data_IF_978618421536
#
_entry.id   IF_978618421536
#
_cell.length_a   1.000
_cell.length_b   1.000
_cell.length_c   1.000
_cell.angle_alpha   90.00
_cell.angle_beta   90.00
_cell.angle_gamma   90.00
#
_symmetry.space_group_name_H-M   'P 1'
#
loop_
_entity.id
_entity.type
_entity.pdbx_description
1 polymer ?
#
# COMPACT_ATOMS: atom_id res chain seq x y z
N UNK A 1 -6.93 -1.51 -24.12
CA UNK A 1 -6.87 -2.29 -25.55
C UNK A 1 -7.74 -1.86 -26.38
N UNK A 2 -8.69 -0.87 -26.10
CA UNK A 2 -9.26 0.13 -27.53
C UNK A 2 -8.23 1.04 -27.88
N UNK A 3 -7.80 2.16 -26.91
CA UNK A 3 -7.00 3.41 -27.53
C UNK A 3 -5.33 2.70 -27.90
N UNK A 4 -5.21 1.31 -27.71
CA UNK A 4 -3.66 1.25 -28.38
C UNK A 4 -4.50 0.84 -29.68
N UNK A 5 -5.37 -0.12 -30.28
CA UNK A 5 -5.73 -0.55 -31.35
C UNK A 5 -6.15 0.47 -32.25
N UNK A 6 -6.99 1.67 -31.71
CA UNK A 6 -6.98 3.32 -32.53
C UNK A 6 -5.81 3.98 -32.48
N UNK A 7 -5.42 3.96 -31.78
CA UNK A 7 -3.85 4.54 -31.94
C UNK A 7 -3.11 3.73 -33.40
N UNK A 8 -2.62 2.42 -33.38
CA UNK A 8 -2.21 2.04 -34.47
C UNK A 8 -3.03 2.25 -35.99
N UNK A 9 -4.24 1.77 -35.61
CA UNK A 9 -5.20 1.87 -37.16
C UNK A 9 -5.26 4.04 -37.78
N UNK A 10 -4.97 4.92 -36.53
CA UNK A 10 -4.84 6.22 -36.90
C UNK A 10 -3.36 6.63 -37.11
N UNK A 11 -2.19 5.81 -36.85
CA UNK A 11 -1.09 6.22 -37.45
C UNK A 11 -0.44 6.42 -35.65
N UNK A 12 -1.19 7.02 -34.55
CA UNK A 12 -0.86 8.11 -34.01
C UNK A 12 0.46 6.61 -32.96
N UNK A 13 1.48 7.37 -32.64
CA UNK A 13 2.47 6.86 -31.52
C UNK A 13 2.04 6.03 -30.26
N UNK A 14 1.58 4.86 -29.86
CA UNK A 14 0.90 3.96 -29.07
C UNK A 14 2.38 3.92 -28.00
N UNK A 15 2.38 3.83 -26.13
CA UNK A 15 2.98 3.25 -25.77
C UNK A 15 2.34 2.79 -24.88
N UNK A 16 2.77 1.28 -24.42
CA UNK A 16 2.35 -0.09 -23.65
C UNK A 16 2.78 0.26 -22.33
N UNK A 17 2.11 0.19 -20.95
CA UNK A 17 2.81 0.22 -19.69
C UNK A 17 2.61 -1.10 -19.48
N UNK A 18 3.33 -1.82 -19.10
CA UNK A 18 3.48 -3.48 -18.36
C UNK A 18 3.67 -3.61 -17.49
N UNK A 19 3.24 -3.67 -16.00
CA UNK A 19 3.41 -3.41 -14.61
C UNK A 19 3.87 -4.81 -14.45
N UNK A 20 3.32 -6.27 -15.18
CA UNK A 20 3.42 -7.27 -14.36
C UNK A 20 4.58 -7.53 -14.81
N UNK A 21 5.41 -8.77 -13.71
CA UNK A 21 6.69 -9.77 -13.86
C UNK A 21 6.36 -10.60 -14.95
N UNK A 22 4.92 -11.02 -15.69
CA UNK A 22 4.34 -11.72 -16.69
C UNK A 22 3.33 -10.57 -17.43
N UNK A 23 4.12 -10.85 -18.48
CA UNK A 23 3.45 -9.69 -19.14
C UNK A 23 2.02 -10.65 -19.99
N UNK A 24 0.61 -9.70 -19.62
CA UNK A 24 -0.60 -10.23 -19.67
C UNK A 24 -0.66 -10.39 -21.65
N UNK A 25 -2.14 -11.22 -21.56
CA UNK A 25 -1.96 -12.05 -23.02
C UNK A 25 -2.55 -11.09 -23.67
N UNK A 26 -3.00 -10.08 -23.37
CA UNK A 26 -3.66 -8.94 -24.37
C UNK A 26 -2.18 -8.05 -24.51
N UNK A 27 -1.14 -7.48 -23.64
CA UNK A 27 0.22 -6.87 -23.72
C UNK A 27 1.29 -7.62 -24.78
N UNK A 28 1.19 -8.86 -25.10
CA UNK A 28 1.78 -9.96 -25.37
C UNK A 28 1.51 -9.72 -26.91
N UNK A 29 0.03 -9.34 -27.16
CA UNK A 29 -0.82 -9.44 -28.27
C UNK A 29 -0.36 -7.91 -29.30
N UNK A 30 -0.66 -7.13 -28.44
CA UNK A 30 -0.75 -5.29 -29.25
C UNK A 30 0.50 -5.25 -28.88
N UNK A 31 1.64 -5.61 -28.46
CA UNK A 31 3.06 -5.41 -28.36
C UNK A 31 3.99 -4.95 -29.76
N UNK A 32 3.29 -5.52 -30.86
CA UNK A 32 3.33 -5.73 -32.04
C UNK A 32 2.57 -4.44 -32.87
N UNK A 33 2.04 -3.74 -32.45
CA UNK A 33 1.03 -2.08 -32.63
C UNK A 33 1.61 -1.18 -32.08
N UNK A 34 1.85 -1.62 -30.90
CA UNK A 34 2.82 -0.16 -30.20
C UNK A 34 4.28 0.39 -30.45
N UNK A 35 4.25 1.50 -30.34
CA UNK A 35 5.88 2.01 -31.00
C UNK A 35 6.91 1.26 -29.92
N UNK A 36 6.78 1.18 -28.36
CA UNK A 36 7.13 0.64 -27.03
C UNK A 36 6.04 -0.29 -26.16
N UNK A 37 6.90 -0.93 -25.34
CA UNK A 37 6.62 -1.62 -24.38
C UNK A 37 7.50 -0.89 -22.87
N UNK A 38 6.58 -0.29 -22.52
CA UNK A 38 7.41 0.32 -21.22
C UNK A 38 7.34 -1.25 -20.85
N UNK A 39 8.51 -1.55 -19.65
CA UNK A 39 8.32 -2.85 -18.79
C UNK A 39 9.01 -2.30 -17.57
N UNK A 40 8.59 -3.40 -16.19
CA UNK A 40 9.23 -3.36 -14.76
C UNK A 40 10.62 -3.81 -14.84
N UNK A 41 10.76 -4.88 -15.81
CA UNK A 41 12.31 -5.76 -15.49
C UNK A 41 12.23 -6.37 -16.66
N UNK A 42 13.93 -6.84 -16.91
CA UNK A 42 14.38 -7.41 -17.96
C UNK A 42 13.73 -9.06 -17.92
N UNK A 43 12.93 -9.77 -17.18
CA UNK A 43 12.24 -11.01 -17.11
C UNK A 43 11.02 -10.50 -18.05
N UNK A 44 10.18 -9.09 -17.89
CA UNK A 44 9.08 -8.85 -18.47
C UNK A 44 9.57 -8.58 -19.81
N UNK A 45 10.45 -8.00 -20.14
CA UNK A 45 10.82 -7.56 -21.80
C UNK A 45 11.45 -8.96 -22.56
N UNK A 46 12.02 -9.96 -21.84
CA UNK A 46 12.41 -11.48 -22.66
C UNK A 46 11.01 -12.34 -22.89
N UNK A 47 9.89 -11.87 -22.80
CA UNK A 47 8.54 -12.46 -22.94
C UNK A 47 7.65 -11.87 -23.99
N UNK A 48 8.09 -10.34 -24.35
CA UNK A 48 7.39 -9.85 -25.66
C UNK A 48 8.67 -9.64 -26.74
N UNK A 49 8.10 -9.17 -28.20
CA UNK A 49 8.49 -9.01 -29.27
C UNK A 49 9.86 -8.85 -29.22
N UNK A 50 10.79 -9.08 -29.87
CA UNK A 50 12.09 -8.64 -29.55
C UNK A 50 12.40 -7.33 -30.54
N UNK A 51 13.25 -6.05 -30.01
CA UNK A 51 12.65 -4.79 -29.84
C UNK A 51 11.71 -3.97 -29.81
N UNK A 52 10.89 -4.77 -29.04
CA UNK A 52 9.98 -3.86 -28.83
C UNK A 52 9.43 -3.60 -27.02
N UNK A 53 10.52 -3.93 -26.22
CA UNK A 53 10.17 -3.77 -24.55
C UNK A 53 11.13 -3.00 -24.46
N UNK A 54 10.93 -1.75 -23.52
CA UNK A 54 12.00 -0.59 -23.14
C UNK A 54 11.85 -0.95 -21.62
N UNK A 55 13.15 -1.39 -20.68
CA UNK A 55 12.85 -1.44 -19.43
C UNK A 55 13.22 -0.32 -18.94
N UNK A 56 11.58 0.44 -18.10
CA UNK A 56 11.85 1.65 -17.28
C UNK A 56 11.70 1.45 -16.13
N UNK A 57 11.38 0.33 -15.22
CA UNK A 57 10.79 0.62 -14.18
C UNK A 57 9.57 0.74 -13.84
N UNK A 58 8.76 0.40 -12.74
CA UNK A 58 7.73 1.19 -12.80
C UNK A 58 7.26 2.52 -12.37
N UNK A 59 6.49 3.41 -12.90
CA UNK A 59 6.25 4.77 -12.29
C UNK A 59 5.74 4.63 -11.00
N UNK A 60 6.71 5.11 -9.86
CA UNK A 60 5.99 5.62 -8.97
C UNK A 60 5.96 6.80 -8.61
N UNK A 61 5.09 7.09 -7.38
CA UNK A 61 4.76 8.44 -6.93
C UNK A 61 6.04 8.99 -6.15
N UNK A 62 6.53 9.56 -6.50
CA UNK A 62 7.47 10.66 -5.55
C UNK A 62 7.48 10.98 -4.12
N UNK A 63 6.21 10.79 -4.08
CA UNK A 63 6.05 10.86 -2.51
C UNK A 63 6.73 9.32 -1.33
N UNK A 64 6.32 8.06 -2.39
CA UNK A 64 6.35 6.89 -2.00
C UNK A 64 7.79 6.74 -1.40
N UNK A 65 8.73 7.74 -2.66
CA UNK A 65 10.34 7.66 -2.51
C UNK A 65 11.07 8.34 -1.24
N UNK A 66 10.26 9.57 -0.82
CA UNK A 66 10.56 10.85 -0.48
C UNK A 66 10.12 10.05 1.15
N UNK A 67 9.43 9.51 1.51
CA UNK A 67 8.75 8.88 2.99
C UNK A 67 9.90 8.92 3.73
N UNK A 68 9.71 9.49 5.07
CA UNK A 68 10.73 9.23 5.94
C UNK A 68 10.14 8.15 7.38
N UNK A 69 10.95 7.52 8.03
CA UNK A 69 10.58 6.23 9.18
C UNK A 69 9.46 7.59 10.02
N UNK A 70 10.56 8.81 10.34
CA UNK A 70 9.72 9.59 11.53
C UNK A 70 8.52 10.49 11.62
N UNK A 71 8.02 10.60 9.82
CA UNK A 71 6.99 10.72 9.46
C UNK A 71 5.54 9.76 9.77
N UNK A 72 6.33 8.58 9.29
CA UNK A 72 5.25 7.37 9.29
C UNK A 72 4.75 7.48 10.99
N UNK A 73 5.82 7.28 11.66
CA UNK A 73 5.65 7.35 13.10
C UNK A 73 5.00 8.07 13.87
N UNK A 74 4.74 9.55 13.23
CA UNK A 74 4.21 10.49 13.82
C UNK A 74 2.85 10.98 13.09
N UNK A 75 2.71 10.39 11.87
CA UNK A 75 1.32 10.42 11.14
C UNK A 75 0.36 8.65 11.71
N UNK A 76 1.07 8.39 11.88
CA UNK A 76 0.06 6.81 12.52
C UNK A 76 0.38 6.93 14.36
N UNK A 77 0.73 7.57 14.91
CA UNK A 77 0.46 7.71 15.93
C UNK A 77 2.11 6.26 16.42
N UNK A 78 2.84 5.97 15.64
CA UNK A 78 3.38 4.55 16.10
C UNK A 78 4.37 4.58 17.55
N UNK A 79 4.83 3.52 18.21
CA UNK A 79 5.78 3.80 19.21
C UNK A 79 7.03 3.63 18.20
N UNK A 80 8.07 4.28 18.59
CA UNK A 80 8.95 4.70 17.19
C UNK A 80 10.36 2.88 18.00
N UNK A 81 10.04 2.32 19.29
CA UNK A 81 10.36 1.48 19.86
C UNK A 81 9.99 -0.18 19.52
N UNK A 82 9.14 -0.16 18.21
CA UNK A 82 8.05 -1.20 17.87
C UNK A 82 8.61 -1.69 16.64
N UNK A 83 8.58 -2.87 16.39
CA UNK A 83 8.63 -3.33 14.64
C UNK A 83 7.17 -2.91 14.01
N UNK A 84 7.00 -2.54 12.65
CA UNK A 84 5.52 -2.25 12.58
C UNK A 84 5.20 -3.12 11.38
N UNK A 85 4.24 -3.52 11.35
CA UNK A 85 3.44 -4.62 10.37
C UNK A 85 2.63 -4.00 9.78
N UNK A 86 2.69 -3.55 8.39
CA UNK A 86 1.55 -2.74 7.64
C UNK A 86 1.24 -3.74 6.73
N UNK A 87 -0.08 -3.47 6.80
CA UNK A 87 -1.18 -4.70 5.55
C UNK A 87 -2.21 -3.65 5.26
N UNK A 88 -1.85 -3.79 4.19
CA UNK A 88 -3.31 -3.39 2.83
C UNK A 88 -3.76 -4.23 2.04
N UNK A 89 -5.37 -4.07 2.21
CA UNK A 89 -6.04 -4.59 1.04
C UNK A 89 -5.93 -3.90 -0.31
N UNK A 90 -5.38 -2.57 -0.16
CA UNK A 90 -6.17 -1.47 -1.22
C UNK A 90 -7.06 -1.06 -1.26
N UNK A 91 -7.42 0.03 -2.07
CA UNK A 91 -8.91 1.12 -1.68
C UNK A 91 -10.04 0.11 -1.38
N UNK A 92 -10.36 -0.18 -1.81
CA UNK A 92 -11.31 -1.19 -1.67
C UNK A 92 -11.82 -2.42 -0.71
N UNK A 93 -10.07 -2.43 0.12
CA UNK A 93 -9.98 -3.00 0.93
C UNK A 93 -10.10 -4.24 0.90
N UNK A 94 -9.40 -5.83 1.79
CA UNK A 94 -9.75 -6.97 1.14
C UNK A 94 -10.35 -7.62 2.32
N UNK A 95 -11.70 -8.00 1.90
CA UNK A 95 -12.54 -8.66 2.98
C UNK A 95 -11.70 -10.02 3.56
N UNK A 96 -11.64 -10.80 3.37
CA UNK A 96 -10.53 -12.21 3.41
C UNK A 96 -9.61 -11.59 4.58
N UNK A 97 -8.35 -10.82 3.82
CA UNK A 97 -7.24 -10.74 4.42
C UNK A 97 -7.42 -9.86 5.81
N UNK A 98 -8.74 -9.13 5.85
CA UNK A 98 -9.15 -7.81 6.87
C UNK A 98 -9.76 -8.84 8.07
N UNK A 99 -10.14 -10.09 8.23
CA UNK A 99 -10.73 -10.69 8.46
C UNK A 99 -9.35 -11.35 9.55
N UNK A 100 -8.49 -12.48 8.83
CA UNK A 100 -7.33 -13.06 8.89
C UNK A 100 -6.58 -12.49 9.93
N UNK A 101 -6.86 -11.09 9.70
CA UNK A 101 -5.56 -9.88 10.73
C UNK A 101 -6.31 -9.56 11.62
N UNK A 102 -7.22 -9.35 11.61
CA UNK A 102 -8.00 -9.09 13.31
C UNK A 102 -8.28 -10.21 13.92
N UNK A 103 -8.61 -11.73 13.77
CA UNK A 103 -7.93 -12.47 14.58
C UNK A 103 -6.55 -13.30 14.64
N UNK A 104 -5.69 -13.11 13.62
CA UNK A 104 -4.74 -12.61 14.29
C UNK A 104 -3.54 -12.07 15.02
N UNK A 105 -4.28 -11.02 15.29
CA UNK A 105 -4.06 -9.75 16.31
C UNK A 105 -4.44 -10.52 17.68
N UNK A 106 -5.26 -11.28 17.68
CA UNK A 106 -5.98 -11.77 18.96
C UNK A 106 -4.80 -12.57 19.51
N UNK A 107 -3.92 -13.33 18.98
CA UNK A 107 -3.34 -14.45 19.12
C UNK A 107 -1.39 -13.99 19.44
N UNK A 108 -1.63 -12.22 18.82
CA UNK A 108 -0.16 -11.34 18.62
C UNK A 108 -0.07 -10.57 20.34
N UNK A 109 -1.57 -10.82 20.89
CA UNK A 109 -1.43 -9.68 21.96
C UNK A 109 -0.66 -9.75 23.28
N UNK A 110 0.43 -10.72 23.25
CA UNK A 110 1.38 -10.65 24.13
C UNK A 110 2.47 -10.17 23.88
N UNK A 111 2.61 -9.45 22.47
CA UNK A 111 4.06 -8.82 21.45
C UNK A 111 4.43 -7.49 21.94
N UNK A 112 5.24 -7.13 22.44
CA UNK A 112 4.93 -5.96 22.77
C UNK A 112 6.37 -5.36 22.08
N UNK A 113 7.22 -6.12 21.61
CA UNK A 113 8.12 -5.46 20.24
C UNK A 113 7.20 -5.57 19.15
N UNK A 114 6.37 -5.51 18.76
CA UNK A 114 5.53 -5.68 17.41
C UNK A 114 4.19 -4.30 17.66
N UNK A 115 4.14 -3.77 17.05
CA UNK A 115 2.53 -2.70 16.46
C UNK A 115 2.35 -3.49 14.89
N UNK A 116 1.42 -3.19 14.55
CA UNK A 116 0.15 -3.53 13.25
C UNK A 116 -0.52 -2.17 12.87
N UNK A 117 0.17 -1.63 11.56
CA UNK A 117 -0.94 -0.21 11.23
C UNK A 117 -1.81 -1.23 9.38
N UNK A 118 -2.57 -1.20 9.55
CA UNK A 118 -3.86 -1.86 8.89
C UNK A 118 -4.77 -1.07 8.24
N UNK A 119 -4.53 -0.86 6.88
CA UNK A 119 -5.43 -0.24 5.74
C UNK A 119 -6.30 -1.61 5.41
N UNK A 120 -7.51 -1.24 5.85
CA UNK A 120 -8.84 -2.00 5.64
C UNK A 120 -9.84 -1.96 4.65
N UNK A 121 -10.10 -0.56 3.62
CA UNK A 121 -10.59 0.16 2.87
C UNK A 121 -12.07 0.60 3.30
N UNK A 122 -12.62 1.51 2.34
CA UNK A 122 -13.13 2.32 2.48
C UNK A 122 -14.65 1.90 3.63
N UNK A 123 -14.71 0.60 3.02
CA UNK A 123 -16.34 0.35 3.39
C UNK A 123 -16.17 -0.90 4.42
N UNK A 124 -15.28 -1.46 5.30
CA UNK A 124 -14.67 -2.55 5.99
C UNK A 124 -15.66 -1.81 6.81
N UNK A 125 -16.40 -2.37 7.85
CA UNK A 125 -17.08 -1.94 8.79
C UNK A 125 -17.01 -3.61 10.14
N UNK A 126 -15.93 -4.82 9.98
CA UNK A 126 -15.89 -5.79 10.64
C UNK A 126 -15.44 -4.87 12.29
N UNK A 127 -15.42 -5.69 13.07
CA UNK A 127 -15.56 -5.63 14.75
C UNK A 127 -13.96 -5.39 15.46
N UNK A 128 -13.24 -4.43 15.77
CA UNK A 128 -12.13 -4.39 16.55
C UNK A 128 -11.61 -5.45 17.25
N UNK A 129 -10.24 -5.94 17.21
CA UNK A 129 -9.94 -6.73 18.11
C UNK A 129 -10.25 -6.09 19.73
N UNK A 130 -10.38 -7.47 20.64
CA UNK A 130 -10.22 -6.48 21.96
C UNK A 130 -8.75 -6.06 22.71
N UNK A 131 -8.52 -4.93 23.19
CA UNK A 131 -7.68 -4.47 23.75
C UNK A 131 -6.80 -3.72 22.20
N UNK A 132 -7.29 -3.91 20.74
CA UNK A 132 -7.08 -2.88 19.79
C UNK A 132 -7.15 -1.85 20.06
N UNK A 133 -6.12 -0.54 20.20
CA UNK A 133 -6.26 0.87 20.56
C UNK A 133 -6.99 1.41 18.79
N UNK A 134 -8.07 1.76 19.01
CA UNK A 134 -7.96 2.75 17.58
C UNK A 134 -7.59 4.14 18.12
N UNK A 135 -6.24 4.54 17.57
CA UNK A 135 -6.46 6.08 17.86
C UNK A 135 -7.48 6.50 16.53
N UNK A 136 -7.62 7.60 16.95
CA UNK A 136 -9.07 8.40 16.05
C UNK A 136 -8.27 8.53 14.43
N UNK A 137 -8.56 7.62 13.92
CA UNK A 137 -8.98 7.71 12.42
C UNK A 137 -10.42 7.42 11.80
N UNK A 138 -11.70 7.81 12.65
CA UNK A 138 -12.87 7.82 12.27
C UNK A 138 -13.13 7.88 10.82
N UNK A 139 -14.23 7.38 10.44
CA UNK A 139 -14.72 7.14 9.01
C UNK A 139 -15.04 8.64 8.42
N UNK A 140 -14.00 9.19 8.10
CA UNK A 140 -13.98 10.42 7.18
C UNK A 140 -12.92 11.14 6.26
N UNK A 141 -13.01 11.53 5.27
CA UNK A 141 -12.37 11.95 4.05
C UNK A 141 -11.12 12.69 4.42
N UNK A 142 -10.92 13.02 5.86
CA UNK A 142 -9.77 13.81 6.57
C UNK A 142 -9.02 12.98 7.42
N UNK A 143 -7.74 12.95 6.88
CA UNK A 143 -6.60 12.80 8.16
C UNK A 143 -6.39 14.30 8.90
N UNK A 144 -6.59 13.95 10.02
CA UNK A 144 -6.38 15.24 10.89
C UNK A 144 -5.19 15.46 11.11
N UNK A 145 -5.03 16.90 10.73
CA UNK A 145 -3.64 17.29 10.76
C UNK A 145 -3.09 17.06 12.22
N UNK A 146 -3.59 17.07 13.08
CA UNK A 146 -2.94 16.42 14.45
C UNK A 146 -3.94 15.29 15.07
N UNK A 147 -3.16 14.18 15.28
CA UNK A 147 -3.57 13.41 15.91
C UNK A 147 -3.55 14.07 17.33
N UNK A 148 -4.81 14.49 18.15
CA UNK A 148 -5.43 14.90 19.18
C UNK A 148 -5.47 13.42 20.03
N UNK A 149 -4.76 12.37 20.32
CA UNK A 149 -4.52 11.66 21.30
C UNK A 149 -3.39 12.45 22.41
N UNK A 150 -3.97 12.02 23.59
CA UNK A 150 -2.78 12.16 24.13
C UNK A 150 -1.43 11.85 24.00
N UNK A 151 -0.61 12.61 24.07
CA UNK A 151 0.85 12.15 24.09
C UNK A 151 0.99 10.68 24.91
N UNK A 152 2.03 10.04 24.51
CA UNK A 152 2.65 8.27 25.08
C UNK A 152 2.72 9.05 26.26
N UNK A 153 2.25 8.23 27.42
CA UNK A 153 2.58 8.50 28.93
C UNK A 153 4.11 8.71 28.91
N UNK A 154 5.10 9.34 29.44
CA UNK A 154 6.66 9.44 28.91
C UNK A 154 7.21 9.18 29.66
N UNK A 155 6.24 9.06 31.11
CA UNK A 155 6.53 8.17 32.72
C UNK A 155 6.46 6.51 32.83
N UNK A 156 5.71 5.84 31.71
CA UNK A 156 5.92 4.52 31.99
C UNK A 156 6.84 3.87 31.45
N UNK A 157 7.84 3.11 32.58
CA UNK A 157 8.65 2.41 31.82
C UNK A 157 8.57 1.23 31.43
N UNK A 158 7.06 1.05 31.12
CA UNK A 158 6.44 -1.03 30.81
C UNK A 158 5.46 -0.43 29.63
N UNK A 159 5.22 0.34 29.26
CA UNK A 159 4.20 0.86 27.47
C UNK A 159 3.38 0.18 27.82
N UNK A 160 2.05 0.40 28.93
CA UNK A 160 0.75 -0.26 28.67
C UNK A 160 -0.08 -0.98 27.65
N UNK A 161 1.22 -2.23 27.92
CA UNK A 161 0.28 -3.99 27.78
C UNK A 161 -0.36 -3.68 26.48
N UNK A 162 0.49 -4.54 25.31
CA UNK A 162 -0.35 -5.58 24.62
C UNK A 162 0.49 -4.45 23.27
N UNK A 163 0.07 -5.80 22.70
CA UNK A 163 0.05 -5.47 20.69
C UNK A 163 -0.69 -4.20 20.49
N UNK A 164 0.92 -3.09 19.93
CA UNK A 164 -0.28 -2.07 19.13
C UNK A 164 -0.82 -2.00 17.97
N UNK A 165 -2.28 -1.88 17.70
CA UNK A 165 -2.90 -1.36 16.30
C UNK A 165 -3.42 -0.95 15.94
N UNK A 166 -3.30 -0.15 14.82
CA UNK A 166 -3.54 0.77 14.31
C UNK A 166 -4.80 0.98 12.83
N UNK A 167 -5.70 0.88 12.89
CA UNK A 167 -6.74 0.32 11.88
C UNK A 167 -6.71 2.14 10.97
N UNK A 168 -6.78 2.27 9.48
CA UNK A 168 -7.51 3.37 8.94
C UNK A 168 -8.06 2.67 7.65
N UNK A 169 -8.68 3.52 7.03
CA UNK A 169 -9.71 3.28 6.19
C UNK A 169 -8.85 3.06 4.47
N UNK A 170 -7.99 4.20 4.46
CA UNK A 170 -7.30 4.45 3.31
C UNK A 170 -6.07 5.47 3.53
N UNK A 171 -4.85 5.05 2.79
CA UNK A 171 -3.88 5.94 2.83
C UNK A 171 -3.83 6.94 2.15
N UNK A 172 -3.86 7.86 1.95
CA UNK A 172 -3.67 9.08 1.12
C UNK A 172 -2.59 9.37 0.70
N UNK A 173 -1.57 9.10 1.80
CA UNK A 173 -0.38 9.77 2.34
C UNK A 173 0.65 8.39 2.19
N UNK A 174 0.71 7.76 0.68
CA UNK A 174 1.34 6.28 0.68
C UNK A 174 2.71 6.67 0.48
N UNK A 175 3.31 7.92 0.62
CA UNK A 175 5.07 8.53 1.12
C UNK A 175 5.19 7.60 2.88
N UNK A 176 4.04 7.93 3.58
CA UNK A 176 4.19 8.32 4.99
C UNK A 176 3.70 6.33 5.55
N UNK A 177 3.36 5.93 4.77
CA UNK A 177 3.59 4.22 5.18
C UNK A 177 3.99 3.62 4.76
N UNK A 178 4.97 3.84 3.81
CA UNK A 178 5.78 2.89 2.87
C UNK A 178 7.43 3.21 3.47
N UNK A 179 7.75 4.16 4.27
CA UNK A 179 8.29 4.66 5.11
C UNK A 179 9.04 3.81 6.53
#
# INVERSE_FOLDING_TARGET
MAPVVVGAVFNTPVLILEGNAIPGRTNRLLARLGRAVAVSSEAAAARLPAGRAVVTGLPIRREVVSGTREEGIRTFGLAPNRRTVLVIGGSQGAARLNRAVEEAVVGLAGRRDLQVLHQVGRGWDGALPRGARTDAFGHGRDVPARAAGSAPDRSDPRGSGGLGYVRVPYIDRVGAAYA
#
